data_IF_097267996281
#
_entry.id   IF_097267996281
#
_cell.length_a   1.000
_cell.length_b   1.000
_cell.length_c   1.000
_cell.angle_alpha   90.00
_cell.angle_beta   90.00
_cell.angle_gamma   90.00
#
_symmetry.space_group_name_H-M   'P 1'
#
loop_
_entity.id
_entity.type
_entity.pdbx_description
1 polymer ?
#
# COMPACT_ATOMS: atom_id res chain seq x y z
N UNK A 1 32.24 -26.19 19.41
CA UNK A 1 32.82 -26.33 17.59
C UNK A 1 32.07 -25.17 17.07
N UNK A 2 33.09 -24.21 16.62
CA UNK A 2 32.15 -23.11 15.87
C UNK A 2 31.71 -23.23 14.79
N UNK A 3 30.32 -23.26 14.31
CA UNK A 3 30.05 -22.88 12.57
C UNK A 3 30.46 -21.90 12.28
N UNK A 4 31.12 -21.85 10.88
CA UNK A 4 31.44 -20.45 10.47
C UNK A 4 30.63 -20.43 9.63
N UNK A 5 29.62 -19.63 9.63
CA UNK A 5 28.57 -18.80 8.77
C UNK A 5 29.36 -18.68 6.86
N UNK A 6 29.22 -19.71 6.10
CA UNK A 6 29.67 -19.38 4.95
C UNK A 6 28.81 -18.54 3.93
N UNK A 7 29.30 -17.30 4.48
CA UNK A 7 28.00 -16.24 3.33
C UNK A 7 28.39 -16.67 2.02
N UNK A 8 26.72 -17.19 0.95
CA UNK A 8 27.20 -17.53 -0.19
C UNK A 8 26.95 -16.03 -0.40
N UNK A 9 27.32 -15.47 -0.98
CA UNK A 9 26.88 -14.46 -2.10
C UNK A 9 25.84 -14.81 -2.95
N UNK A 10 24.68 -13.97 -3.11
CA UNK A 10 24.37 -14.35 -4.39
C UNK A 10 23.98 -13.52 -5.51
N UNK A 11 23.71 -14.24 -6.73
CA UNK A 11 23.87 -13.72 -8.08
C UNK A 11 23.40 -12.22 -8.46
N UNK A 12 23.02 -11.73 -7.28
CA UNK A 12 21.86 -10.23 -7.18
C UNK A 12 22.81 -8.66 -6.05
N UNK A 13 24.57 -9.20 -6.05
CA UNK A 13 25.18 -8.03 -5.44
C UNK A 13 25.03 -7.22 -5.97
N UNK A 14 24.04 -6.22 -6.25
CA UNK A 14 24.28 -5.20 -7.12
C UNK A 14 24.68 -3.97 -6.26
N UNK A 15 26.35 -3.67 -6.38
CA UNK A 15 26.77 -2.49 -5.78
C UNK A 15 26.40 -1.30 -6.05
N UNK A 16 26.20 -0.24 -5.26
CA UNK A 16 26.08 1.00 -5.14
C UNK A 16 24.90 1.95 -5.17
N UNK A 17 24.51 1.95 -4.08
CA UNK A 17 24.16 3.10 -2.97
C UNK A 17 23.84 2.87 -1.71
N UNK A 18 24.05 3.73 -0.95
CA UNK A 18 23.56 3.17 0.57
C UNK A 18 22.07 2.72 0.91
N UNK A 19 21.86 1.71 0.64
CA UNK A 19 20.80 1.22 0.94
C UNK A 19 20.48 1.01 2.21
N UNK A 20 19.16 1.39 2.60
CA UNK A 20 19.16 0.58 4.06
C UNK A 20 18.29 -0.70 3.98
N UNK A 21 19.19 -1.35 4.82
CA UNK A 21 18.24 -2.15 5.21
C UNK A 21 16.93 -2.59 5.07
N UNK A 22 16.49 -3.61 4.60
CA UNK A 22 14.76 -3.89 4.53
C UNK A 22 14.11 -4.07 5.83
N UNK A 23 14.87 -4.68 6.92
CA UNK A 23 14.11 -4.76 7.80
C UNK A 23 13.97 -3.08 9.09
N UNK A 24 15.07 -2.45 8.53
CA UNK A 24 15.17 -1.29 8.99
C UNK A 24 13.76 0.05 8.36
N UNK A 25 13.45 -0.34 7.05
CA UNK A 25 12.29 0.22 6.55
C UNK A 25 11.39 -0.18 7.31
N UNK A 26 10.85 -1.25 7.60
CA UNK A 26 10.06 -2.07 8.04
C UNK A 26 9.94 -1.77 9.06
N UNK A 27 10.84 -1.77 10.12
CA UNK A 27 10.80 -0.48 11.43
C UNK A 27 10.38 0.72 11.34
N UNK A 28 10.75 1.06 10.79
CA UNK A 28 10.61 2.72 10.18
C UNK A 28 9.23 2.95 10.06
N UNK A 29 8.75 2.58 8.83
CA UNK A 29 7.57 2.40 8.34
C UNK A 29 6.17 2.86 9.26
N UNK A 30 5.83 3.69 9.13
CA UNK A 30 4.91 4.79 9.93
C UNK A 30 3.54 5.23 9.51
N UNK A 31 2.37 5.17 9.53
CA UNK A 31 1.16 5.93 8.91
C UNK A 31 1.47 7.07 9.49
N UNK A 32 1.37 8.28 8.22
CA UNK A 32 2.05 9.81 8.31
C UNK A 32 0.50 9.81 7.71
N UNK A 33 -0.11 11.38 8.62
CA UNK A 33 -1.37 11.46 8.71
C UNK A 33 -1.23 13.39 8.81
N UNK A 34 -0.23 14.28 8.80
CA UNK A 34 0.22 15.31 8.56
C UNK A 34 2.17 15.34 8.09
N UNK A 35 1.35 16.42 7.16
CA UNK A 35 2.37 16.40 6.07
C UNK A 35 2.66 18.16 5.39
N UNK A 36 4.15 17.92 5.16
CA UNK A 36 4.72 19.42 4.81
C UNK A 36 4.11 19.67 3.31
N UNK A 37 4.21 20.71 3.39
CA UNK A 37 3.51 21.52 1.88
C UNK A 37 4.48 21.09 0.68
N UNK A 38 5.34 20.49 0.41
CA UNK A 38 6.65 20.31 -0.31
C UNK A 38 5.84 19.32 -1.37
N UNK A 39 5.84 19.43 -2.75
CA UNK A 39 5.61 18.04 -3.99
C UNK A 39 6.13 17.29 -3.71
N UNK A 40 5.61 15.97 -4.27
CA UNK A 40 6.69 15.12 -4.23
C UNK A 40 6.97 14.53 -6.20
N UNK A 41 8.05 14.51 -6.26
CA UNK A 41 8.97 14.27 -7.51
C UNK A 41 8.28 13.12 -8.18
N UNK A 42 7.88 13.60 -9.37
CA UNK A 42 6.91 12.34 -10.43
C UNK A 42 7.14 11.02 -10.27
N UNK A 43 9.03 11.12 -10.62
CA UNK A 43 10.22 10.25 -10.75
C UNK A 43 10.02 9.39 -9.50
N UNK A 44 9.69 9.94 -8.08
CA UNK A 44 9.69 8.89 -7.40
C UNK A 44 8.31 8.30 -6.96
N UNK A 45 7.53 9.12 -7.48
CA UNK A 45 5.91 8.28 -7.60
C UNK A 45 6.15 7.07 -8.46
N UNK A 46 6.60 6.95 -9.41
CA UNK A 46 6.76 6.00 -10.60
C UNK A 46 7.86 4.95 -9.96
N UNK A 47 8.69 5.15 -8.70
CA UNK A 47 9.69 4.37 -8.56
C UNK A 47 9.30 3.62 -7.38
N UNK A 48 8.38 4.07 -6.66
CA UNK A 48 6.94 3.68 -6.00
C UNK A 48 5.81 2.45 -6.58
N UNK A 49 5.68 3.25 -7.61
CA UNK A 49 4.49 2.26 -8.59
C UNK A 49 5.29 1.17 -8.59
N UNK A 50 6.68 1.24 -9.27
CA UNK A 50 7.60 0.59 -10.01
C UNK A 50 7.93 -0.99 -8.82
N UNK A 51 8.02 -0.33 -7.74
CA UNK A 51 8.36 -1.55 -6.74
C UNK A 51 6.31 -2.22 -6.47
N UNK A 52 5.49 -1.42 -6.60
CA UNK A 52 4.19 -2.20 -6.02
C UNK A 52 4.03 -3.27 -7.64
N UNK A 53 4.42 -2.89 -8.84
CA UNK A 53 3.88 -3.45 -10.17
C UNK A 53 4.60 -4.71 -10.25
N UNK A 54 5.95 -4.91 -9.38
CA UNK A 54 6.57 -5.60 -9.20
C UNK A 54 5.94 -6.93 -8.02
N UNK A 55 5.42 -6.71 -7.24
CA UNK A 55 4.47 -7.65 -6.32
C UNK A 55 4.25 -9.02 -6.79
N UNK A 56 4.33 -9.76 -6.04
CA UNK A 56 3.54 -10.97 -6.46
C UNK A 56 2.10 -11.14 -6.60
N UNK A 57 1.24 -12.07 -7.61
CA UNK A 57 -0.05 -12.28 -7.67
C UNK A 57 -0.70 -13.80 -7.79
N UNK A 58 -1.86 -14.04 -7.12
CA UNK A 58 -2.18 -14.83 -7.76
C UNK A 58 -2.15 -15.68 -9.17
N UNK A 59 -1.36 -16.71 -9.61
CA UNK A 59 -1.74 -16.85 -10.96
C UNK A 59 -1.36 -15.98 -12.17
N UNK A 60 -0.31 -15.13 -11.42
CA UNK A 60 0.21 -13.83 -12.11
C UNK A 60 -0.62 -13.04 -12.81
N UNK A 61 -2.17 -12.63 -12.40
CA UNK A 61 -3.26 -12.12 -12.83
C UNK A 61 -2.85 -10.81 -12.77
N UNK A 62 -2.22 -9.64 -11.69
CA UNK A 62 -1.46 -8.60 -12.03
C UNK A 62 -3.19 -7.79 -11.44
N UNK A 63 -3.78 -8.13 -10.94
CA UNK A 63 -5.23 -7.24 -11.00
C UNK A 63 -5.17 -5.79 -10.65
N UNK A 64 -3.83 -5.04 -10.11
CA UNK A 64 -3.84 -3.67 -9.84
C UNK A 64 -3.72 -2.95 -10.97
N UNK A 65 -4.52 -1.41 -10.83
CA UNK A 65 -4.43 -0.44 -11.26
C UNK A 65 -4.42 0.63 -10.59
N UNK A 66 -3.50 1.69 -10.89
CA UNK A 66 -3.27 2.92 -10.07
C UNK A 66 -3.68 4.27 -10.50
N UNK A 67 -4.42 5.19 -9.95
CA UNK A 67 -4.56 6.18 -10.43
C UNK A 67 -3.58 7.29 -9.47
N UNK A 68 -2.86 8.40 -9.87
CA UNK A 68 -2.11 9.47 -9.30
C UNK A 68 -2.73 10.04 -9.02
N UNK A 69 -3.16 11.03 -8.20
CA UNK A 69 -3.83 12.17 -8.26
C UNK A 69 -3.10 13.05 -7.65
N UNK A 70 -2.08 13.98 -7.84
CA UNK A 70 -1.09 15.10 -7.30
C UNK A 70 -1.59 16.39 -7.77
N UNK A 71 -2.37 16.66 -9.04
CA UNK A 71 -3.28 17.54 -9.38
C UNK A 71 -3.92 18.68 -7.70
N UNK A 72 -3.44 19.81 -7.22
CA UNK A 72 -4.18 20.29 -6.09
C UNK A 72 -5.89 19.99 -6.44
N UNK A 73 -6.23 20.24 -7.34
CA UNK A 73 -7.99 20.94 -7.57
C UNK A 73 -8.31 19.45 -8.00
N UNK A 74 -8.30 18.55 -8.40
CA UNK A 74 -8.83 17.54 -8.63
C UNK A 74 -8.54 16.42 -7.63
N UNK A 75 -7.88 16.63 -6.22
CA UNK A 75 -7.29 16.06 -5.35
C UNK A 75 -8.20 16.26 -4.58
N UNK A 76 -8.39 17.95 -4.02
CA UNK A 76 -9.76 18.90 -3.37
C UNK A 76 -10.74 18.53 -3.48
N UNK A 77 -10.94 18.05 -5.13
CA UNK A 77 -12.53 17.78 -5.28
C UNK A 77 -12.49 15.90 -5.24
N UNK A 78 -11.83 15.53 -5.04
CA UNK A 78 -11.93 13.94 -4.80
C UNK A 78 -12.03 13.56 -3.39
N UNK A 79 -11.24 14.53 -2.39
CA UNK A 79 -11.23 14.16 -1.34
C UNK A 79 -12.57 14.69 -0.78
N UNK A 80 -13.64 16.01 -1.16
CA UNK A 80 -14.62 16.15 -0.94
C UNK A 80 -15.31 15.01 -1.14
N UNK A 81 -15.47 14.49 -2.58
CA UNK A 81 -16.91 13.47 -2.71
C UNK A 81 -16.51 12.32 -2.23
N UNK A 82 -15.36 11.88 -1.74
CA UNK A 82 -15.17 11.02 -1.16
C UNK A 82 -14.99 10.24 0.13
N UNK A 83 -14.65 11.63 0.92
CA UNK A 83 -14.14 11.50 2.28
C UNK A 83 -14.81 12.36 3.29
N UNK A 84 -16.46 12.37 2.56
CA UNK A 84 -17.06 13.03 3.72
C UNK A 84 -18.53 12.40 4.44
N UNK A 85 -18.99 13.23 5.19
CA UNK A 85 -19.66 12.36 6.24
C UNK A 85 -19.10 11.49 6.76
N UNK A 86 -19.58 10.62 7.22
CA UNK A 86 -19.19 9.20 7.99
C UNK A 86 -17.73 9.00 7.49
N UNK A 87 -17.09 9.50 6.52
CA UNK A 87 -15.51 9.53 6.04
C UNK A 87 -14.60 10.59 6.18
N UNK A 88 -15.05 11.24 7.03
CA UNK A 88 -14.72 12.71 7.37
C UNK A 88 -13.51 12.17 7.46
N UNK A 89 -13.30 11.41 8.66
CA UNK A 89 -11.78 11.67 9.20
C UNK A 89 -10.30 10.74 8.20
N UNK A 90 -11.19 10.44 7.60
CA UNK A 90 -9.77 10.44 6.33
C UNK A 90 -9.88 11.93 5.36
N UNK A 91 -10.69 12.48 5.09
CA UNK A 91 -10.17 13.67 4.93
C UNK A 91 -8.73 14.76 4.96
N UNK A 92 -8.13 13.88 5.87
CA UNK A 92 -6.99 14.70 6.33
C UNK A 92 -5.68 14.50 4.36
N UNK A 93 -6.45 13.50 4.28
CA UNK A 93 -5.09 13.14 2.66
C UNK A 93 -5.26 14.60 1.47
N UNK A 94 -5.95 15.20 1.91
CA UNK A 94 -5.85 16.37 0.89
C UNK A 94 -5.06 17.39 1.48
N UNK A 95 -4.22 17.34 2.06
CA UNK A 95 -2.63 17.90 2.51
C UNK A 95 -1.84 17.00 2.53
N UNK A 96 -2.33 15.72 1.69
CA UNK A 96 -1.02 15.33 1.51
C UNK A 96 -0.23 15.83 -0.23
N UNK A 97 0.80 15.28 -0.77
CA UNK A 97 1.29 15.81 -1.54
C UNK A 97 0.61 15.51 -2.79
N UNK A 98 0.40 13.95 -2.84
CA UNK A 98 -0.59 12.65 -4.08
C UNK A 98 -1.40 11.51 -2.85
N UNK A 99 -2.20 11.63 -3.88
CA UNK A 99 -2.85 10.25 -3.68
C UNK A 99 -2.75 9.22 -4.57
N UNK A 100 -2.85 7.81 -3.96
CA UNK A 100 -2.79 7.19 -5.15
C UNK A 100 -4.19 6.23 -5.16
N UNK A 101 -4.80 6.04 -5.72
CA UNK A 101 -5.82 5.01 -5.91
C UNK A 101 -5.70 4.01 -6.30
N UNK A 102 -5.99 2.61 -5.54
CA UNK A 102 -5.51 1.45 -6.24
C UNK A 102 -6.86 0.65 -6.49
N UNK A 103 -7.35 0.39 -7.81
CA UNK A 103 -7.78 0.13 -8.57
C UNK A 103 -7.82 -1.96 -8.71
N UNK A 104 -8.62 -2.53 -8.26
CA UNK A 104 -8.93 -3.65 -8.80
C UNK A 104 -9.38 -4.09 -9.88
N UNK A 105 -9.11 -4.35 -11.01
CA UNK A 105 -9.14 -4.90 -12.34
C UNK A 105 -10.17 -6.72 -12.29
N UNK A 106 -11.16 -6.89 -11.55
CA UNK A 106 -12.04 -7.97 -12.02
C UNK A 106 -12.04 -8.67 -13.23
N UNK A 107 -11.48 -10.23 -13.17
CA UNK A 107 -12.11 -10.99 -14.40
C UNK A 107 -13.19 -11.31 -13.76
N UNK A 108 -14.76 -11.14 -14.51
CA UNK A 108 -15.65 -11.54 -13.96
C UNK A 108 -15.58 -12.52 -14.06
N UNK A 109 -15.63 -13.56 -15.13
CA UNK A 109 -15.30 -15.39 -15.48
C UNK A 109 -15.12 -15.66 -14.15
N UNK A 110 -13.83 -15.64 -14.05
CA UNK A 110 -12.73 -16.12 -13.06
C UNK A 110 -13.05 -16.10 -11.83
N UNK A 111 -13.52 -14.93 -11.44
CA UNK A 111 -14.10 -14.45 -10.18
C UNK A 111 -15.64 -15.18 -9.60
N UNK A 112 -16.08 -15.07 -10.48
CA UNK A 112 -17.59 -16.33 -10.49
C UNK A 112 -17.11 -17.15 -10.26
N UNK A 113 -16.33 -18.26 -11.00
CA UNK A 113 -16.08 -19.45 -10.46
C UNK A 113 -15.25 -19.97 -9.61
N UNK A 114 -14.33 -18.94 -9.23
CA UNK A 114 -13.48 -18.94 -8.19
C UNK A 114 -14.17 -19.03 -6.62
N UNK A 115 -14.94 -17.60 -7.15
CA UNK A 115 -15.64 -17.58 -5.35
C UNK A 115 -16.82 -18.35 -4.86
N UNK A 116 -17.63 -18.87 -5.96
CA UNK A 116 -18.60 -20.09 -6.09
C UNK A 116 -17.72 -21.36 -5.05
N UNK A 117 -16.23 -21.88 -5.50
CA UNK A 117 -15.31 -23.10 -5.47
C UNK A 117 -14.92 -22.35 -3.73
N UNK A 118 -14.46 -21.50 -3.79
CA UNK A 118 -13.21 -21.14 -2.84
C UNK A 118 -13.37 -20.32 -1.79
N UNK A 119 -14.49 -19.12 -2.00
CA UNK A 119 -15.28 -18.10 -1.35
C UNK A 119 -14.13 -17.18 -0.89
N UNK A 120 -12.74 -17.55 -1.71
CA UNK A 120 -11.56 -16.14 -1.47
C UNK A 120 -11.70 -15.14 -2.34
N UNK A 121 -11.55 -13.80 -1.85
CA UNK A 121 -11.55 -12.71 -3.07
C UNK A 121 -10.34 -12.50 -2.96
N UNK A 122 -9.11 -13.31 -4.02
CA UNK A 122 -7.82 -13.09 -4.17
C UNK A 122 -7.10 -11.94 -4.57
N UNK A 123 -7.95 -11.00 -5.28
CA UNK A 123 -7.35 -10.04 -5.67
C UNK A 123 -7.35 -8.77 -4.05
N UNK A 124 -8.19 -9.27 -3.40
CA UNK A 124 -7.48 -8.04 -2.12
C UNK A 124 -6.41 -8.52 -1.31
N UNK A 125 -5.83 -10.24 -1.12
CA UNK A 125 -4.75 -10.22 -0.90
C UNK A 125 -3.47 -9.64 -2.08
N UNK A 126 -3.59 -10.06 -3.20
CA UNK A 126 -2.79 -9.30 -4.23
C UNK A 126 -2.52 -7.71 -4.38
N UNK A 127 -4.02 -7.23 -4.13
CA UNK A 127 -3.89 -5.66 -3.80
C UNK A 127 -2.80 -5.36 -2.40
N UNK A 128 -3.14 -5.94 -1.38
CA UNK A 128 -2.73 -5.77 -0.32
C UNK A 128 -1.17 -5.90 -0.13
N UNK A 129 -0.24 -6.90 -1.12
CA UNK A 129 0.86 -7.08 -1.26
C UNK A 129 1.71 -6.00 -2.64
N UNK A 130 1.01 -5.63 -3.15
CA UNK A 130 1.05 -4.53 -4.07
C UNK A 130 1.89 -2.76 -3.88
N UNK A 131 -0.01 -2.67 -2.70
CA UNK A 131 0.54 -1.47 -1.85
C UNK A 131 1.49 -1.67 -0.82
N UNK A 132 1.88 -2.80 -0.06
CA UNK A 132 2.68 -2.94 0.73
C UNK A 132 4.30 -2.42 -0.38
N UNK A 133 4.73 -3.04 -1.14
CA UNK A 133 5.95 -3.08 -1.83
C UNK A 133 5.42 -1.39 -2.39
N UNK A 134 4.46 -0.92 -2.63
CA UNK A 134 4.27 0.76 -2.79
C UNK A 134 4.90 1.38 -1.19
N UNK A 135 4.58 1.23 -0.45
CA UNK A 135 4.47 1.69 0.77
C UNK A 135 6.37 1.64 1.84
N UNK A 136 6.27 -0.26 0.97
CA UNK A 136 7.94 0.30 1.54
C UNK A 136 8.72 0.65 0.96
N UNK A 137 8.79 1.21 -0.51
CA UNK A 137 10.09 1.61 -1.50
C UNK A 137 9.39 3.14 -1.08
N UNK A 138 8.40 3.49 -0.71
CA UNK A 138 7.61 5.34 -0.21
C UNK A 138 8.73 5.58 0.78
N UNK A 139 8.86 4.45 1.32
CA UNK A 139 9.31 4.86 2.91
C UNK A 139 10.97 4.51 3.07
N UNK A 140 11.96 3.76 1.88
CA UNK A 140 12.89 4.25 1.53
C UNK A 140 13.48 5.54 0.81
N UNK A 141 12.24 5.98 -0.10
CA UNK A 141 13.38 7.45 -0.24
C UNK A 141 12.06 8.51 0.54
N UNK A 142 12.49 7.95 1.80
CA UNK A 142 11.86 8.99 2.96
C UNK A 142 10.29 9.78 3.00
N UNK A 143 9.79 9.26 2.12
CA UNK A 143 7.98 9.61 1.69
C UNK A 143 7.08 8.77 3.21
N UNK A 144 6.31 9.67 3.59
CA UNK A 144 5.50 9.20 4.54
C UNK A 144 4.00 8.90 3.71
N UNK A 145 3.62 7.57 3.96
CA UNK A 145 2.27 7.31 3.41
C UNK A 145 1.21 7.16 4.50
N UNK A 146 -0.07 6.86 4.24
CA UNK A 146 -1.14 6.55 4.60
C UNK A 146 -1.77 5.25 3.99
N UNK A 147 -2.15 3.84 4.69
CA UNK A 147 -3.26 3.70 3.30
C UNK A 147 -4.54 3.66 4.22
N UNK A 148 -5.56 3.95 3.35
CA UNK A 148 -6.81 4.73 3.78
C UNK A 148 -7.81 2.89 3.64
N UNK A 149 -8.55 2.83 3.82
CA UNK A 149 -9.78 2.02 3.69
C UNK A 149 -10.89 2.76 3.91
N UNK A 150 -10.95 3.43 4.78
CA UNK A 150 -12.18 4.05 4.99
C UNK A 150 -12.83 5.42 4.66
N UNK A 151 -13.10 5.32 3.34
CA UNK A 151 -13.65 6.19 2.47
C UNK A 151 -14.81 5.46 1.58
N UNK A 152 -15.49 6.56 0.69
CA UNK A 152 -16.60 6.26 0.00
C UNK A 152 -16.19 5.37 -1.50
N UNK A 153 -16.21 3.76 -1.70
CA UNK A 153 -15.61 3.39 -3.04
C UNK A 153 -16.50 3.98 -4.02
N UNK A 154 -17.58 3.57 -4.30
CA UNK A 154 -18.88 4.34 -4.94
C UNK A 154 -18.52 5.28 -5.47
N UNK A 155 -18.43 6.09 -4.56
CA UNK A 155 -17.96 7.66 -5.30
C UNK A 155 -16.22 7.77 -5.51
N UNK A 156 -15.72 7.67 -5.67
CA UNK A 156 -14.73 7.19 -6.03
C UNK A 156 -14.82 6.24 -7.46
N UNK A 157 -15.05 5.30 -7.53
CA UNK A 157 -15.43 4.53 -9.17
C UNK A 157 -16.03 5.30 -9.54
N UNK A 158 -17.36 6.22 -9.29
CA UNK A 158 -18.22 7.51 -10.11
C UNK A 158 -17.51 8.56 -10.49
N UNK A 159 -16.33 9.28 -9.85
CA UNK A 159 -15.13 10.34 -9.99
C UNK A 159 -14.57 9.62 -11.51
N UNK A 160 -13.84 8.53 -11.46
CA UNK A 160 -13.00 8.12 -12.54
C UNK A 160 -13.87 7.66 -13.60
N UNK A 161 -15.23 7.25 -13.43
CA UNK A 161 -16.25 6.75 -14.48
C UNK A 161 -15.77 5.18 -14.85
N UNK A 162 -14.87 4.71 -13.42
CA UNK A 162 -14.84 3.27 -13.73
C UNK A 162 -15.67 2.30 -14.24
N UNK A 163 -15.58 1.05 -15.20
CA UNK A 163 -16.10 0.33 -15.56
C UNK A 163 -16.55 -0.44 -14.28
N UNK A 164 -18.14 -1.18 -14.65
CA UNK A 164 -18.09 -2.15 -13.67
C UNK A 164 -16.98 -3.61 -13.16
N UNK A 165 -16.23 -3.69 -14.36
CA UNK A 165 -15.27 -4.87 -13.81
C UNK A 165 -14.26 -4.25 -13.33
N UNK A 166 -14.13 -2.72 -12.34
CA UNK A 166 -12.92 -2.07 -11.74
C UNK A 166 -14.08 -2.18 -10.33
N UNK A 167 -12.97 -2.25 -9.04
CA UNK A 167 -13.34 -2.18 -7.75
C UNK A 167 -12.47 -1.13 -7.20
N UNK A 168 -12.11 0.44 -6.87
CA UNK A 168 -11.24 1.02 -5.76
C UNK A 168 -11.18 0.09 -4.52
N UNK A 169 -10.27 -0.36 -4.22
CA UNK A 169 -9.84 -0.91 -3.16
C UNK A 169 -9.56 -0.31 -1.81
N UNK A 170 -8.03 0.80 -2.20
CA UNK A 170 -7.97 1.41 -1.22
C UNK A 170 -7.27 3.17 -1.74
N UNK A 171 -6.95 4.07 -1.28
CA UNK A 171 -6.00 4.96 -0.93
C UNK A 171 -4.71 5.21 -0.27
N UNK A 172 -4.06 5.61 -0.57
CA UNK A 172 -2.29 5.81 -0.42
C UNK A 172 -1.94 7.11 -0.26
N UNK A 173 -2.18 7.84 0.99
CA UNK A 173 -1.69 9.46 0.49
C UNK A 173 -0.05 9.22 0.48
N UNK A 174 0.60 10.12 0.08
CA UNK A 174 1.96 10.50 0.35
C UNK A 174 1.79 11.92 0.09
N UNK A 175 3.41 12.07 1.19
CA UNK A 175 4.08 12.69 1.44
C UNK A 175 4.70 13.17 2.17
N UNK A 176 6.23 14.22 2.31
CA UNK A 176 6.79 14.41 3.68
C UNK A 176 6.43 14.30 4.92
N UNK A 177 6.83 13.16 5.87
CA UNK A 177 6.57 13.82 7.14
C UNK A 177 6.58 15.11 7.82
N UNK A 178 5.63 15.83 8.02
CA UNK A 178 5.47 17.05 8.94
C UNK A 178 5.82 16.63 10.86
N UNK A 179 6.95 17.55 11.37
CA UNK A 179 6.50 17.22 12.94
C UNK A 179 4.73 16.95 13.45
N UNK A 180 5.10 15.58 14.05
CA UNK A 180 4.17 15.27 15.25
C UNK A 180 3.22 14.36 13.93
N UNK A 181 3.43 14.40 12.91
CA UNK A 181 2.52 13.62 11.78
C UNK A 181 2.47 11.84 11.79
N UNK A 182 3.46 11.48 12.21
CA UNK A 182 3.31 10.59 12.72
C UNK A 182 2.91 9.81 14.51
N UNK A 183 2.55 8.62 14.80
CA UNK A 183 1.89 7.99 16.20
C UNK A 183 2.98 6.62 16.27
N UNK A 184 3.02 6.62 17.50
CA UNK A 184 3.86 5.60 17.85
C UNK A 184 2.53 4.09 17.43
N UNK A 185 3.28 2.65 17.22
CA UNK A 185 2.43 1.84 17.01
C UNK A 185 2.79 0.80 18.06
N UNK A 186 1.95 -0.20 18.44
CA UNK A 186 2.09 -1.04 19.72
C UNK A 186 2.44 -2.32 18.90
N UNK A 187 3.66 -2.67 18.17
CA UNK A 187 3.59 -4.30 17.88
C UNK A 187 2.85 -5.64 18.67
N UNK A 188 2.56 -6.37 18.15
CA UNK A 188 2.27 -7.46 19.48
C UNK A 188 3.60 -8.39 19.35
N UNK A 189 3.64 -9.40 21.02
CA UNK A 189 4.62 -9.96 21.39
C UNK A 189 4.61 -10.98 19.97
N UNK A 190 5.62 -11.50 19.19
CA UNK A 190 6.17 -12.71 18.42
C UNK A 190 5.43 -13.95 18.88
N UNK A 191 5.36 -14.11 20.28
CA UNK A 191 4.60 -15.74 20.70
C UNK A 191 2.99 -15.69 20.95
N UNK A 192 2.78 -14.30 20.73
CA UNK A 192 0.98 -13.97 20.11
C UNK A 192 0.80 -14.35 18.70
N UNK A 193 1.58 -14.60 17.76
CA UNK A 193 1.15 -14.82 16.47
C UNK A 193 1.79 -15.85 15.90
N UNK A 194 2.68 -16.03 16.12
CA UNK A 194 3.67 -17.32 15.39
C UNK A 194 3.40 -18.62 16.68
N UNK A 195 3.15 -19.81 15.60
CA UNK A 195 2.75 -21.24 16.53
C UNK A 195 3.72 -22.44 15.55
N UNK A 196 4.46 -23.06 16.10
CA UNK A 196 4.82 -24.28 15.09
C UNK A 196 4.23 -25.33 15.68
N UNK A 197 4.01 -25.71 13.74
CA UNK A 197 2.85 -27.58 13.80
C UNK A 197 1.45 -27.34 14.54
N UNK A 198 1.12 -26.68 15.88
CA UNK A 198 0.04 -26.39 16.16
C UNK A 198 -0.57 -25.19 16.40
N UNK A 199 -1.81 -25.58 16.55
CA UNK A 199 -2.26 -23.56 17.53
C UNK A 199 -2.36 -24.19 18.98
N UNK A 200 -1.31 -23.20 19.77
CA UNK A 200 -1.24 -23.29 20.92
C UNK A 200 -1.98 -22.39 22.01
N UNK A 201 -2.69 -21.34 20.95
CA UNK A 201 -3.25 -20.50 21.84
C UNK A 201 -5.13 -20.52 21.29
N UNK A 202 -5.38 -21.17 20.48
CA UNK A 202 -6.65 -21.67 20.41
C UNK A 202 -7.42 -20.71 19.27
N UNK A 203 -6.83 -19.77 18.26
CA UNK A 203 -7.12 -19.23 17.45
C UNK A 203 -7.82 -19.65 16.18
#
# INVERSE_FOLDING_TARGET
MGLQSHSLKRKWDIKGEESMELMDIIKARKSVRKYRQEPIPREDIIKCIEAARLAPSAENVQPWRFIVIDDPEIKKEFVKETCSGIYKPSSFIKNAAAIIVIVAKLDLVANFLGKGIQGTSYYLIDIGITGEHLVLRAQELGIGTCWIGWFNSKKAKNFFKLSPRHKVVSLISMGYPAPGGTKSKRDLDLDDILFFNKDTKGI
#
